data_IF_965428953163
#
_entry.id   IF_965428953163
#
_cell.length_a   1.000
_cell.length_b   1.000
_cell.length_c   1.000
_cell.angle_alpha   90.00
_cell.angle_beta   90.00
_cell.angle_gamma   90.00
#
_symmetry.space_group_name_H-M   'P 1'
#
loop_
_entity.id
_entity.type
_entity.pdbx_description
1 polymer ?
#
# COMPACT_ATOMS: atom_id res chain seq x y z
N UNK A 1 41.20 27.53 -1.87
CA UNK A 1 40.66 27.97 -3.80
C UNK A 1 39.24 27.25 -3.94
N UNK A 2 38.27 28.19 -2.76
CA UNK A 2 36.82 27.61 -3.03
C UNK A 2 35.87 28.40 -3.23
N UNK A 3 36.18 29.62 -3.18
CA UNK A 3 35.39 30.88 -3.08
C UNK A 3 34.48 31.43 -4.55
N UNK A 4 35.37 31.17 -5.57
CA UNK A 4 35.20 31.53 -7.08
C UNK A 4 33.95 30.48 -7.40
N UNK A 5 33.92 29.18 -7.12
CA UNK A 5 33.02 28.33 -7.84
C UNK A 5 31.80 28.33 -6.84
N UNK A 6 31.32 28.87 -5.65
CA UNK A 6 30.14 29.39 -5.22
C UNK A 6 29.65 30.35 -5.79
N UNK A 7 30.21 31.74 -5.49
CA UNK A 7 29.93 32.82 -6.84
C UNK A 7 29.41 32.32 -8.20
N UNK A 8 29.75 31.72 -8.94
CA UNK A 8 29.31 31.06 -10.32
C UNK A 8 28.10 30.52 -10.22
N UNK A 9 27.83 29.50 -9.25
CA UNK A 9 26.45 28.74 -9.01
C UNK A 9 25.67 29.78 -8.47
N UNK A 10 25.65 30.65 -7.64
CA UNK A 10 24.84 31.44 -7.55
C UNK A 10 24.23 32.30 -8.63
N UNK A 11 25.20 33.02 -9.28
CA UNK A 11 24.81 34.01 -10.23
C UNK A 11 24.12 33.37 -11.47
N UNK A 12 24.49 32.24 -11.58
CA UNK A 12 23.82 31.49 -12.51
C UNK A 12 22.51 30.90 -12.38
N UNK A 13 22.03 30.63 -10.60
CA UNK A 13 20.65 30.49 -9.79
C UNK A 13 19.60 31.87 -10.35
N UNK A 14 20.79 32.58 -10.08
CA UNK A 14 19.35 33.85 -9.79
C UNK A 14 19.21 34.19 -11.44
N UNK A 15 19.57 34.16 -12.27
CA UNK A 15 19.50 34.10 -13.95
C UNK A 15 18.08 33.01 -14.26
N UNK A 16 18.17 31.86 -13.77
CA UNK A 16 16.82 31.18 -14.21
C UNK A 16 15.64 31.47 -13.55
N UNK A 17 14.49 30.83 -14.67
CA UNK A 17 13.08 31.03 -14.01
C UNK A 17 13.32 29.88 -13.03
N UNK A 18 12.12 30.16 -12.19
CA UNK A 18 11.30 29.43 -11.31
C UNK A 18 11.34 28.45 -12.11
N UNK A 19 10.61 27.95 -13.16
CA UNK A 19 10.51 27.07 -13.98
C UNK A 19 11.41 25.45 -14.24
N UNK A 20 12.47 26.54 -14.80
CA UNK A 20 13.99 25.99 -14.69
C UNK A 20 14.59 25.68 -13.63
N UNK A 21 14.35 26.25 -12.77
CA UNK A 21 15.24 25.39 -11.30
C UNK A 21 14.05 24.53 -10.51
N UNK A 22 12.78 24.38 -10.76
CA UNK A 22 12.16 23.23 -11.20
C UNK A 22 12.28 22.22 -11.01
N UNK A 23 12.00 22.26 -12.70
CA UNK A 23 12.60 21.05 -13.32
C UNK A 23 13.89 20.80 -13.06
N UNK A 24 15.37 21.33 -12.88
CA UNK A 24 16.56 21.24 -12.49
C UNK A 24 16.24 20.49 -11.14
N UNK A 25 15.53 20.82 -10.44
CA UNK A 25 15.47 20.41 -9.04
C UNK A 25 15.07 18.83 -9.08
N UNK A 26 13.81 18.74 -10.37
CA UNK A 26 13.54 17.65 -10.03
C UNK A 26 13.85 16.30 -10.83
N UNK A 27 14.68 16.89 -11.70
CA UNK A 27 15.80 15.90 -12.69
C UNK A 27 16.81 15.60 -11.49
N UNK A 28 17.33 16.48 -10.70
CA UNK A 28 18.15 15.87 -9.53
C UNK A 28 17.88 15.25 -8.66
N UNK A 29 16.78 15.28 -7.93
CA UNK A 29 16.05 14.64 -7.10
C UNK A 29 15.87 12.91 -7.85
N UNK A 30 15.56 12.86 -8.92
CA UNK A 30 15.12 11.67 -10.23
C UNK A 30 16.32 10.79 -10.18
N UNK A 31 17.91 11.35 -10.20
CA UNK A 31 19.13 10.93 -9.92
C UNK A 31 19.77 10.83 -9.22
N UNK A 32 19.39 11.24 -7.95
CA UNK A 32 19.58 10.55 -6.30
C UNK A 32 18.15 10.10 -5.49
N UNK A 33 18.19 9.04 -5.54
CA UNK A 33 17.21 8.08 -4.53
C UNK A 33 17.15 8.38 -3.12
N UNK A 34 18.46 8.47 -2.99
CA UNK A 34 18.26 9.75 -1.44
C UNK A 34 17.68 10.22 -0.96
N UNK A 35 17.09 11.14 -2.56
CA UNK A 35 16.04 12.33 -1.95
C UNK A 35 15.07 12.49 -2.73
N UNK A 36 14.68 11.06 -2.84
CA UNK A 36 13.09 11.13 -3.26
C UNK A 36 12.30 10.64 -2.04
N UNK A 37 11.48 11.44 -1.91
CA UNK A 37 10.18 11.37 -0.77
C UNK A 37 9.98 9.93 -0.47
N UNK A 38 10.10 9.33 0.99
CA UNK A 38 9.71 7.67 0.94
C UNK A 38 8.56 7.47 2.32
N UNK A 39 7.98 6.22 1.59
CA UNK A 39 6.64 5.61 1.95
C UNK A 39 7.21 5.61 3.77
N UNK A 40 6.53 6.68 4.78
CA UNK A 40 6.50 6.55 6.29
C UNK A 40 5.12 5.71 6.90
N UNK A 41 4.28 5.92 5.85
CA UNK A 41 2.69 5.41 6.52
C UNK A 41 2.02 4.58 5.47
N UNK A 42 0.71 4.12 5.56
CA UNK A 42 -0.10 3.17 4.81
C UNK A 42 -1.30 4.01 5.60
N UNK A 43 -2.05 4.50 5.16
CA UNK A 43 -3.69 5.08 5.79
C UNK A 43 -4.47 4.30 4.86
N UNK A 44 -5.73 4.10 5.61
CA UNK A 44 -7.32 3.30 4.72
C UNK A 44 -8.09 4.29 5.02
N UNK A 45 -8.66 5.38 3.72
CA UNK A 45 -9.42 6.23 4.34
C UNK A 45 -10.73 5.64 3.55
N UNK A 46 -11.93 6.17 4.16
CA UNK A 46 -13.79 6.15 3.41
C UNK A 46 -13.69 7.21 2.27
N UNK A 47 -13.92 6.71 0.96
CA UNK A 47 -13.85 7.91 0.17
C UNK A 47 -15.01 8.33 -0.23
N UNK A 48 -15.15 9.86 -0.53
CA UNK A 48 -16.29 10.51 -1.18
C UNK A 48 -16.64 10.71 -2.08
N UNK A 49 -15.94 10.05 -2.96
CA UNK A 49 -16.07 9.55 -4.26
C UNK A 49 -17.55 8.39 -4.36
N UNK A 50 -18.46 8.83 -4.79
CA UNK A 50 -19.85 7.57 -4.64
C UNK A 50 -19.57 7.08 -6.19
N UNK A 51 -18.80 7.38 -7.35
CA UNK A 51 -18.68 6.52 -8.53
C UNK A 51 -17.40 5.61 -8.72
N UNK A 52 -16.63 5.60 -7.37
CA UNK A 52 -15.86 4.71 -7.44
C UNK A 52 -16.55 3.23 -6.62
N UNK A 53 -16.30 1.68 -7.58
CA UNK A 53 -16.68 0.68 -6.50
C UNK A 53 -16.45 0.16 -5.51
N UNK A 54 -15.16 0.87 -4.83
CA UNK A 54 -15.01 0.81 -3.65
C UNK A 54 -15.09 1.84 -2.56
N UNK A 55 -15.68 1.66 -1.42
CA UNK A 55 -15.64 3.00 -0.47
C UNK A 55 -14.47 3.49 0.18
N UNK A 56 -13.30 2.54 0.13
CA UNK A 56 -12.11 2.60 0.53
C UNK A 56 -11.19 2.74 -0.36
N UNK A 57 -10.17 4.05 -0.43
CA UNK A 57 -9.19 4.09 -0.51
C UNK A 57 -7.72 3.79 0.35
N UNK A 58 -6.64 3.63 -0.39
CA UNK A 58 -5.65 3.22 0.50
C UNK A 58 -4.73 3.96 -0.37
N UNK A 59 -3.54 4.58 0.79
CA UNK A 59 -2.41 5.47 0.54
C UNK A 59 -1.34 5.45 1.25
N UNK A 60 -0.46 5.34 0.47
CA UNK A 60 1.02 5.55 0.95
C UNK A 60 1.36 7.30 1.50
N UNK A 61 1.80 7.02 2.99
CA UNK A 61 2.06 8.72 3.49
C UNK A 61 3.13 8.43 3.03
N UNK A 62 3.45 9.69 2.52
CA UNK A 62 5.12 10.24 2.66
C UNK A 62 5.78 11.10 3.64
N UNK A 63 7.26 10.51 3.78
CA UNK A 63 8.04 11.32 4.35
C UNK A 63 7.97 13.58 4.40
N UNK A 64 7.61 13.36 2.88
CA UNK A 64 7.44 14.70 2.40
C UNK A 64 5.64 15.88 2.59
N UNK A 65 5.03 14.76 3.40
CA UNK A 65 3.64 15.07 3.68
C UNK A 65 3.10 14.75 2.33
N UNK A 66 3.42 14.24 1.81
CA UNK A 66 2.47 13.90 0.72
C UNK A 66 1.60 12.88 0.65
N UNK A 67 0.85 12.63 -0.40
CA UNK A 67 0.44 10.97 0.08
C UNK A 67 0.33 10.45 -1.74
N UNK A 68 0.13 9.35 -1.91
CA UNK A 68 0.33 8.28 -2.87
C UNK A 68 -0.88 7.21 -2.92
N UNK A 69 -1.91 7.42 -3.59
CA UNK A 69 -3.21 6.82 -3.77
C UNK A 69 -3.09 5.64 -4.66
N UNK A 70 -2.78 4.19 -3.70
CA UNK A 70 -2.51 2.57 -4.22
C UNK A 70 -3.30 2.28 -5.31
N UNK A 71 -3.76 1.98 -6.39
CA UNK A 71 -4.59 1.90 -7.27
C UNK A 71 -4.40 0.67 -7.76
N UNK A 72 -5.39 -0.56 -7.32
CA UNK A 72 -6.04 -1.53 -7.27
C UNK A 72 -6.36 -1.44 -8.16
N UNK A 73 -6.10 -2.80 -8.86
CA UNK A 73 -7.03 -3.26 -9.92
C UNK A 73 -8.12 -4.38 -10.14
N UNK A 74 -7.69 -4.86 -8.84
CA UNK A 74 -8.73 -5.83 -8.36
C UNK A 74 -9.17 -5.97 -7.15
N UNK A 75 -10.21 -6.16 -7.05
CA UNK A 75 -11.08 -6.04 -5.86
C UNK A 75 -10.63 -7.15 -4.50
N UNK A 76 -9.98 -8.36 -4.86
CA UNK A 76 -9.61 -9.34 -3.89
C UNK A 76 -8.02 -9.20 -3.35
N UNK A 77 -7.36 -8.32 -4.75
CA UNK A 77 -5.97 -7.96 -3.77
C UNK A 77 -6.08 -6.65 -2.72
N UNK A 78 -7.08 -5.93 -3.30
CA UNK A 78 -7.30 -4.46 -2.18
C UNK A 78 -8.25 -5.46 -0.66
N UNK A 79 -8.87 -5.93 -0.43
CA UNK A 79 -9.37 -6.69 0.34
C UNK A 79 -8.65 -7.93 0.90
N UNK A 80 -7.78 -8.56 0.73
CA UNK A 80 -6.53 -8.94 1.16
C UNK A 80 -5.56 -8.18 2.43
N UNK A 81 -4.99 -6.75 0.95
CA UNK A 81 -4.88 -5.75 1.89
C UNK A 81 -4.80 -5.58 2.59
N UNK A 82 -6.29 -4.79 2.73
CA UNK A 82 -6.83 -4.15 3.91
C UNK A 82 -7.13 -5.10 5.24
N UNK A 83 -7.57 -6.47 4.69
CA UNK A 83 -7.80 -7.43 5.41
C UNK A 83 -6.70 -7.65 6.59
N UNK A 84 -5.15 -7.67 6.13
CA UNK A 84 -4.22 -7.61 6.78
C UNK A 84 -3.66 -6.41 7.34
N UNK A 85 -3.89 -5.34 6.78
CA UNK A 85 -3.43 -4.23 7.78
C UNK A 85 -4.18 -3.99 8.54
N UNK A 86 -5.63 -5.03 9.14
CA UNK A 86 -6.17 -4.77 10.21
C UNK A 86 -6.01 -5.52 11.02
N UNK A 87 -5.13 -6.69 10.59
CA UNK A 87 -4.45 -7.87 11.43
C UNK A 87 -3.07 -7.38 12.40
N UNK A 88 -2.36 -6.21 12.65
CA UNK A 88 -0.95 -6.16 12.72
C UNK A 88 -0.09 -6.85 13.73
N UNK A 89 -0.75 -7.97 13.82
CA UNK A 89 -0.08 -9.45 14.60
C UNK A 89 0.17 -9.93 13.57
N UNK A 90 -0.15 -10.31 12.70
CA UNK A 90 -0.62 -11.10 11.01
C UNK A 90 -1.25 -11.87 12.09
N UNK A 91 -1.83 -12.68 10.87
CA UNK A 91 -2.58 -13.84 11.03
C UNK A 91 -2.06 -15.45 10.52
N UNK A 92 -3.31 -17.01 10.76
CA UNK A 92 -3.01 -17.97 10.35
C UNK A 92 -3.89 -18.00 8.89
N UNK A 93 -2.80 -18.35 7.91
CA UNK A 93 -4.14 -18.74 6.64
C UNK A 93 -5.02 -19.98 6.44
N UNK A 94 -4.56 -20.91 7.69
CA UNK A 94 -5.92 -21.81 7.90
C UNK A 94 -7.12 -21.10 8.57
N UNK A 95 -6.72 -19.98 9.58
CA UNK A 95 -7.96 -19.01 9.91
C UNK A 95 -9.14 -18.45 8.91
N UNK A 96 -8.69 -18.55 7.69
CA UNK A 96 -9.41 -18.01 6.83
C UNK A 96 -10.19 -18.87 6.00
N UNK A 97 -10.26 -20.06 6.25
CA UNK A 97 -10.20 -21.29 5.52
C UNK A 97 -12.02 -21.50 6.79
N UNK A 98 -11.97 -20.92 7.45
CA UNK A 98 -12.70 -21.78 8.91
C UNK A 98 -13.84 -20.23 9.26
N UNK A 99 -13.11 -19.83 10.56
CA UNK A 99 -13.99 -19.02 10.85
C UNK A 99 -13.16 -17.39 10.07
N UNK A 100 -12.36 -16.92 9.80
CA UNK A 100 -11.96 -15.86 8.71
C UNK A 100 -12.04 -15.51 7.70
N UNK A 101 -13.30 -16.71 6.82
CA UNK A 101 -13.54 -16.79 5.91
C UNK A 101 -15.04 -15.89 6.32
N UNK A 102 -15.93 -15.75 7.23
CA UNK A 102 -16.82 -14.60 7.42
C UNK A 102 -16.46 -13.56 7.84
N UNK A 103 -15.03 -13.05 8.31
CA UNK A 103 -14.72 -12.21 8.71
C UNK A 103 -14.22 -11.06 7.16
N UNK A 104 -13.83 -11.89 6.40
CA UNK A 104 -13.06 -11.47 4.90
C UNK A 104 -14.67 -11.19 3.76
N UNK A 105 -15.62 -11.81 4.48
CA UNK A 105 -17.09 -11.84 3.16
C UNK A 105 -17.64 -10.56 3.85
N UNK A 106 -17.60 -10.25 5.14
CA UNK A 106 -17.85 -9.28 6.07
C UNK A 106 -17.39 -7.56 5.47
N UNK A 107 -15.92 -7.87 5.58
CA UNK A 107 -15.51 -6.92 5.08
C UNK A 107 -15.56 -6.99 3.68
N UNK A 108 -15.55 -7.83 2.82
CA UNK A 108 -15.60 -7.59 0.98
C UNK A 108 -17.45 -6.77 1.02
N UNK A 109 -18.10 -6.67 1.53
CA UNK A 109 -19.94 -6.26 1.71
C UNK A 109 -19.54 -4.98 2.33
N UNK A 110 -18.71 -4.95 3.13
CA UNK A 110 -18.58 -3.46 3.79
C UNK A 110 -17.58 -2.62 2.63
N UNK A 111 -16.58 -2.93 1.85
CA UNK A 111 -15.79 -2.28 0.97
C UNK A 111 -16.74 -1.87 -0.33
N UNK A 112 -17.39 -2.95 -0.73
CA UNK A 112 -17.74 -3.07 -2.20
C UNK A 112 -19.70 -2.79 -2.37
N UNK A 113 -20.10 -3.00 -1.20
CA UNK A 113 -21.81 -3.10 -1.17
C UNK A 113 -22.42 -3.67 -1.94
N UNK A 114 -21.65 -5.07 -1.96
CA UNK A 114 -21.66 -5.75 -2.48
C UNK A 114 -21.77 -7.20 -1.93
N UNK A 115 -22.98 -8.43 -2.25
CA UNK A 115 -22.66 -9.94 -1.79
C UNK A 115 -21.16 -10.33 -1.77
N UNK A 116 -21.16 -11.14 -1.11
CA UNK A 116 -19.97 -11.89 -0.67
C UNK A 116 -20.02 -13.48 -1.39
N UNK A 117 -20.64 -13.30 -1.78
CA UNK A 117 -21.01 -14.65 -2.27
C UNK A 117 -20.03 -14.99 -3.58
N UNK A 118 -19.17 -14.76 -4.24
CA UNK A 118 -18.27 -14.91 -5.00
C UNK A 118 -17.00 -15.17 -4.43
N UNK A 119 -16.84 -14.89 -3.11
CA UNK A 119 -16.06 -15.52 -2.19
C UNK A 119 -15.98 -17.05 -1.35
N UNK A 120 -16.95 -17.05 -1.26
CA UNK A 120 -18.03 -18.22 -0.78
C UNK A 120 -17.70 -19.66 -1.69
N UNK A 121 -17.59 -19.36 -2.94
CA UNK A 121 -17.03 -20.81 -4.07
C UNK A 121 -15.77 -20.60 -3.86
N UNK A 122 -14.42 -20.08 -3.15
CA UNK A 122 -13.35 -20.66 -3.27
C UNK A 122 -13.01 -21.17 -2.12
N UNK A 123 -12.84 -22.99 -1.99
CA UNK A 123 -12.93 -23.87 -1.16
C UNK A 123 -11.54 -24.64 -1.26
N UNK A 124 -11.35 -25.25 -0.10
CA UNK A 124 -9.75 -25.76 0.09
C UNK A 124 -8.55 -25.62 -1.10
N UNK A 125 -8.04 -26.00 -2.10
CA UNK A 125 -7.05 -25.60 -2.92
C UNK A 125 -7.33 -24.13 -3.69
N UNK A 126 -8.54 -24.12 -4.09
CA UNK A 126 -9.20 -22.91 -4.68
C UNK A 126 -9.06 -21.62 -3.99
N UNK A 127 -9.06 -21.73 -2.73
CA UNK A 127 -8.93 -20.83 -1.79
C UNK A 127 -7.09 -20.48 -1.32
N UNK A 128 -6.85 -21.49 -1.08
CA UNK A 128 -5.28 -21.21 -1.52
C UNK A 128 -4.80 -20.32 -2.39
N UNK A 129 -4.79 -20.76 -3.50
CA UNK A 129 -4.77 -20.52 -4.80
C UNK A 129 -5.14 -18.86 -4.78
N UNK A 130 -6.33 -18.53 -4.63
CA UNK A 130 -7.02 -17.45 -4.60
C UNK A 130 -5.95 -16.27 -4.33
N UNK A 131 -6.28 -17.05 -2.21
CA UNK A 131 -5.13 -15.81 -1.54
C UNK A 131 -3.66 -15.70 -1.61
N UNK A 132 -3.15 -16.96 -1.95
CA UNK A 132 -1.64 -16.22 -2.43
C UNK A 132 -1.62 -15.63 -3.60
N UNK A 133 -2.49 -15.80 -4.97
CA UNK A 133 -2.65 -14.62 -6.03
C UNK A 133 -2.42 -13.65 -5.62
N UNK A 134 -3.81 -13.01 -4.85
CA UNK A 134 -3.76 -11.84 -4.21
C UNK A 134 -3.09 -11.13 -3.65
N UNK A 135 -2.32 -11.75 -2.67
CA UNK A 135 -1.42 -11.76 -1.81
C UNK A 135 0.05 -11.53 -2.89
N UNK A 136 0.11 -11.60 -3.82
CA UNK A 136 1.14 -11.43 -4.93
C UNK A 136 0.95 -10.19 -5.51
N UNK A 137 -0.12 -10.25 -6.04
CA UNK A 137 -1.26 -8.87 -6.78
C UNK A 137 -1.19 -7.75 -5.73
N UNK A 138 -1.17 -7.78 -4.61
CA UNK A 138 -1.32 -6.22 -3.83
C UNK A 138 0.09 -5.98 -3.52
N UNK A 139 1.06 -6.91 -3.96
CA UNK A 139 2.56 -6.30 -3.57
C UNK A 139 3.27 -5.63 -4.61
N UNK A 140 2.40 -6.68 -5.70
CA UNK A 140 3.02 -5.80 -6.91
C UNK A 140 2.06 -4.13 -7.33
N UNK A 141 0.74 -3.80 -7.13
CA UNK A 141 0.32 -2.53 -6.70
C UNK A 141 0.84 -1.55 -5.65
N UNK A 142 1.08 -2.31 -4.49
CA UNK A 142 2.01 -1.55 -3.37
C UNK A 142 3.22 -0.98 -4.79
N UNK A 143 4.36 -1.69 -4.88
CA UNK A 143 5.33 -1.57 -5.23
C UNK A 143 5.65 -0.70 -6.55
N UNK A 144 4.28 -0.96 -7.78
CA UNK A 144 3.97 0.49 -8.76
C UNK A 144 3.57 1.52 -8.24
N UNK A 145 3.09 1.65 -6.87
CA UNK A 145 2.70 3.07 -6.45
C UNK A 145 4.10 3.40 -5.98
N UNK A 146 4.98 2.90 -5.37
CA UNK A 146 6.42 2.88 -5.05
C UNK A 146 7.12 2.09 -4.54
N UNK A 147 8.17 2.25 -5.32
CA UNK A 147 9.52 1.09 -5.25
C UNK A 147 9.75 1.03 -3.86
N UNK A 148 9.95 2.06 -3.18
CA UNK A 148 10.42 2.20 -1.49
C UNK A 148 9.80 1.71 -0.87
N UNK A 149 8.28 0.94 -1.62
CA UNK A 149 7.06 0.58 0.21
C UNK A 149 7.44 -0.50 0.03
N UNK A 150 8.33 -1.45 0.26
CA UNK A 150 8.75 -2.66 0.42
C UNK A 150 8.28 -2.75 1.64
N UNK A 151 8.40 -2.01 2.67
CA UNK A 151 7.91 -2.21 4.04
C UNK A 151 6.21 -2.43 4.32
N UNK A 152 5.95 -2.08 3.29
CA UNK A 152 4.20 -2.04 3.32
C UNK A 152 3.73 -3.27 2.56
N UNK A 153 4.42 -4.38 2.11
CA UNK A 153 4.29 -5.27 0.87
C UNK A 153 3.44 -6.28 2.21
N UNK A 154 2.21 -6.76 2.09
CA UNK A 154 2.16 -8.16 2.81
C UNK A 154 3.48 -9.05 2.58
N UNK A 155 4.25 -9.61 4.12
CA UNK A 155 5.06 -10.55 3.85
C UNK A 155 4.78 -11.46 3.35
N UNK A 156 5.79 -12.52 2.71
CA UNK A 156 5.71 -13.86 2.18
C UNK A 156 5.13 -14.75 3.43
N UNK A 157 3.72 -15.03 3.44
CA UNK A 157 3.83 -16.21 4.47
C UNK A 157 4.31 -17.81 4.79
N UNK A 158 4.70 -17.70 5.86
CA UNK A 158 5.46 -18.62 6.36
C UNK A 158 5.08 -19.55 7.05
N UNK A 159 5.85 -20.69 7.07
CA UNK A 159 5.38 -22.24 7.70
C UNK A 159 6.17 -21.83 8.88
N UNK A 160 5.29 -21.88 10.17
CA UNK A 160 5.94 -22.53 11.02
C UNK A 160 4.91 -23.20 11.79
N UNK A 161 5.68 -24.36 12.53
CA UNK A 161 5.21 -25.62 13.53
C UNK A 161 4.04 -26.28 12.60
N UNK A 162 4.03 -26.49 11.05
CA UNK A 162 3.21 -27.14 10.37
C UNK A 162 2.19 -26.10 9.83
N UNK A 163 1.98 -25.29 10.09
CA UNK A 163 1.12 -23.80 9.97
C UNK A 163 2.04 -22.51 9.23
N UNK A 164 0.59 -22.39 8.42
CA UNK A 164 1.05 -21.17 7.33
C UNK A 164 0.59 -19.76 8.40
N UNK A 165 2.23 -19.22 8.96
CA UNK A 165 1.75 -17.59 9.89
C UNK A 165 1.79 -16.37 8.20
N UNK A 166 0.58 -15.53 7.71
CA UNK A 166 0.48 -14.66 7.20
C UNK A 166 1.14 -13.50 7.50
N UNK A 167 2.31 -13.12 7.97
CA UNK A 167 2.68 -11.51 8.76
C UNK A 167 1.81 -10.42 7.97
N UNK A 168 2.09 -9.62 9.08
CA UNK A 168 1.53 -8.11 9.18
C UNK A 168 2.56 -7.38 7.96
N UNK A 169 1.48 -6.40 7.09
CA UNK A 169 2.00 -5.89 6.10
C UNK A 169 2.66 -4.66 6.05
N UNK A 170 2.52 -4.13 7.77
CA UNK A 170 3.16 -2.89 8.13
C UNK A 170 3.68 -3.23 9.79
N UNK A 171 4.29 -2.58 10.48
CA UNK A 171 3.76 -1.79 11.57
C UNK A 171 3.03 -1.44 11.82
N UNK A 172 2.34 -1.64 13.31
CA UNK A 172 0.82 -1.03 13.92
C UNK A 172 1.00 0.15 13.82
N UNK A 173 1.96 0.87 14.24
CA UNK A 173 2.26 2.02 14.19
C UNK A 173 2.12 3.19 13.44
N UNK A 174 2.50 2.46 11.88
CA UNK A 174 2.57 2.63 10.51
C UNK A 174 0.89 2.80 10.21
N UNK A 175 0.51 2.15 10.54
CA UNK A 175 -0.95 1.86 9.77
C UNK A 175 -2.24 2.83 10.18
N UNK A 176 -2.64 3.60 9.57
CA UNK A 176 -3.75 4.12 9.74
C UNK A 176 -5.10 3.52 8.96
N UNK A 177 -6.23 3.38 9.98
CA UNK A 177 -7.60 2.86 8.67
C UNK A 177 -8.84 3.42 10.02
N UNK A 178 -10.07 3.57 8.60
CA UNK A 178 -10.97 4.35 8.70
C UNK A 178 -11.29 3.72 10.30
N UNK A 179 -12.40 4.55 10.86
CA UNK A 179 -13.07 4.06 12.41
C UNK A 179 -14.32 3.36 11.95
N UNK A 180 -14.42 3.50 10.78
CA UNK A 180 -15.58 2.62 10.19
C UNK A 180 -15.54 1.64 9.99
N UNK A 181 -14.50 1.09 9.50
CA UNK A 181 -13.60 -0.25 9.43
C UNK A 181 -13.10 -1.45 10.61
N UNK A 182 -13.30 -0.25 11.71
CA UNK A 182 -13.11 -0.77 13.24
C UNK A 182 -14.29 -1.37 14.13
#
# INVERSE_FOLDING_TARGET
MNTNNNTTIMNMLDQMSVEELKNRLAAYMLADESLMPKPIGVEVRLTDDITKNCRYDVFLLMDDGTEKEVKFRDRYSRLIYIYTLMHPKGYRSAFLKNNGLKGLCDLYSTLYFASAEPLMQYTGDRFKQFFYQSVAQSRVFIRNTDPHAKEFEIGSPKKYDGRTLVPAAADASKVIIDNSLK
#
